data_IF_035182633911
#
_entry.id   IF_035182633911
#
_cell.length_a   1.000
_cell.length_b   1.000
_cell.length_c   1.000
_cell.angle_alpha   90.00
_cell.angle_beta   90.00
_cell.angle_gamma   90.00
#
_symmetry.space_group_name_H-M   'P 1'
#
loop_
_entity.id
_entity.type
_entity.pdbx_description
1 polymer ?
#
# COMPACT_ATOMS: atom_id res chain seq x y z
N UNK A 1 8.54 22.18 -9.10
CA UNK A 1 7.36 21.02 -8.29
C UNK A 1 6.68 21.24 -7.18
N UNK A 2 5.31 21.35 -6.65
CA UNK A 2 4.89 21.66 -5.68
C UNK A 2 5.45 20.18 -4.89
N UNK A 3 4.81 20.57 -3.52
CA UNK A 3 4.62 19.80 -2.54
C UNK A 3 3.57 18.98 -2.99
N UNK A 4 2.61 18.73 -3.76
CA UNK A 4 1.78 17.46 -4.34
C UNK A 4 2.22 16.97 -5.02
N UNK A 5 3.20 17.41 -6.41
CA UNK A 5 3.86 16.83 -7.25
C UNK A 5 4.98 16.22 -6.47
N UNK A 6 5.58 16.52 -5.72
CA UNK A 6 6.31 15.77 -4.88
C UNK A 6 6.04 14.81 -4.16
N UNK A 7 5.11 14.74 -3.43
CA UNK A 7 4.32 14.13 -2.74
C UNK A 7 4.22 12.59 -3.44
N UNK A 8 3.70 12.89 -4.74
CA UNK A 8 3.44 12.10 -5.86
C UNK A 8 4.30 10.84 -6.44
N UNK A 9 5.45 11.40 -6.12
CA UNK A 9 6.91 10.95 -6.86
C UNK A 9 7.43 10.17 -5.73
N UNK A 10 7.15 10.68 -4.72
CA UNK A 10 7.82 9.38 -3.71
C UNK A 10 6.56 8.57 -3.59
N UNK A 11 5.17 8.84 -3.90
CA UNK A 11 4.09 7.72 -3.52
C UNK A 11 4.16 6.57 -4.55
N UNK A 12 5.16 7.53 -5.48
CA UNK A 12 5.38 5.90 -6.77
C UNK A 12 6.41 5.27 -6.42
N UNK A 13 7.34 5.90 -5.98
CA UNK A 13 8.64 4.96 -5.37
C UNK A 13 8.54 4.09 -4.66
N UNK A 14 7.80 4.77 -3.32
CA UNK A 14 7.06 3.71 -2.21
C UNK A 14 6.26 2.66 -2.88
N UNK A 15 5.45 2.54 -3.32
CA UNK A 15 4.71 1.20 -3.96
C UNK A 15 5.41 0.81 -5.25
N UNK A 16 6.50 1.35 -5.96
CA UNK A 16 7.33 0.12 -6.69
C UNK A 16 8.09 -0.49 -5.78
N UNK A 17 8.85 -0.10 -4.68
CA UNK A 17 9.43 -0.80 -3.35
C UNK A 17 8.63 -1.75 -2.60
N UNK A 18 7.09 -1.44 -2.63
CA UNK A 18 6.50 -2.47 -1.89
C UNK A 18 5.92 -3.54 -3.07
N UNK A 19 5.74 -3.63 -4.26
CA UNK A 19 5.61 -4.60 -5.61
C UNK A 19 7.40 -5.14 -5.28
N UNK A 20 8.05 -4.68 -5.62
CA UNK A 20 9.33 -5.52 -5.37
C UNK A 20 9.92 -6.18 -4.06
N UNK A 21 9.47 -5.70 -2.99
CA UNK A 21 8.80 -6.26 -1.44
C UNK A 21 7.85 -7.48 -1.57
N UNK A 22 7.01 -7.80 -2.17
CA UNK A 22 5.74 -8.36 -2.38
C UNK A 22 6.36 -9.82 -3.34
N UNK A 23 6.79 -9.19 -4.10
CA UNK A 23 7.42 -10.25 -5.78
C UNK A 23 8.77 -11.09 -4.18
N UNK A 24 9.53 -10.69 -3.70
CA UNK A 24 10.66 -11.58 -3.09
C UNK A 24 9.84 -11.98 -2.11
N UNK A 25 9.10 -11.87 -1.68
CA UNK A 25 8.08 -12.73 -0.50
C UNK A 25 8.16 -14.37 -1.65
N UNK A 26 6.88 -13.80 -2.07
CA UNK A 26 6.36 -15.10 -3.47
C UNK A 26 7.19 -15.91 -4.11
N UNK A 27 8.25 -15.20 -4.64
CA UNK A 27 9.11 -16.11 -4.77
C UNK A 27 10.04 -16.95 -3.65
N UNK A 28 9.90 -16.46 -2.62
CA UNK A 28 10.71 -17.27 -1.51
C UNK A 28 9.90 -18.29 -0.50
N UNK A 29 8.28 -18.08 -0.75
CA UNK A 29 7.49 -18.67 0.11
C UNK A 29 7.68 -18.51 1.53
N UNK A 30 8.57 -17.46 1.71
CA UNK A 30 8.31 -16.90 3.57
C UNK A 30 7.67 -15.97 4.38
N UNK A 31 6.29 -15.76 3.81
CA UNK A 31 5.51 -14.90 4.11
C UNK A 31 5.46 -14.93 6.13
N UNK A 32 5.59 -16.34 6.36
CA UNK A 32 5.31 -16.84 7.53
C UNK A 32 6.68 -16.40 8.25
N UNK A 33 7.58 -16.72 8.13
CA UNK A 33 8.68 -16.15 8.36
C UNK A 33 9.45 -15.49 9.10
N UNK A 34 10.10 -15.49 10.33
CA UNK A 34 10.46 -14.17 10.86
C UNK A 34 12.17 -13.88 10.16
N UNK A 35 11.78 -13.35 8.98
CA UNK A 35 13.06 -13.08 7.71
C UNK A 35 12.98 -11.64 8.13
N UNK A 36 14.62 -11.14 7.25
CA UNK A 36 14.65 -9.75 7.00
C UNK A 36 13.68 -9.53 5.89
N UNK A 37 13.25 -10.14 5.08
CA UNK A 37 12.39 -9.73 3.40
C UNK A 37 10.93 -9.22 4.29
N UNK A 38 10.37 -10.62 5.16
CA UNK A 38 9.38 -10.14 5.86
C UNK A 38 9.26 -8.68 6.94
N UNK A 39 10.27 -8.63 7.89
CA UNK A 39 10.44 -7.49 8.17
C UNK A 39 10.59 -6.15 6.87
N UNK A 40 11.39 -6.18 5.94
CA UNK A 40 11.32 -4.98 4.74
C UNK A 40 9.98 -5.32 3.95
N UNK A 41 9.36 -5.96 4.14
CA UNK A 41 7.92 -5.62 3.42
C UNK A 41 7.14 -4.91 4.39
N UNK A 42 6.87 -5.29 5.94
CA UNK A 42 6.12 -4.48 6.84
C UNK A 42 6.94 -2.89 6.95
N UNK A 43 8.12 -2.76 6.69
CA UNK A 43 8.63 -1.27 6.38
C UNK A 43 7.99 -0.70 5.25
N UNK A 44 7.94 -1.47 3.91
CA UNK A 44 7.56 -1.05 3.27
C UNK A 44 5.57 -0.62 2.66
N UNK A 45 5.33 -1.25 3.46
CA UNK A 45 3.82 -1.30 4.04
C UNK A 45 4.05 0.27 4.64
N UNK A 46 4.36 0.49 5.72
CA UNK A 46 4.15 1.48 6.52
C UNK A 46 4.63 2.50 5.91
N UNK A 47 4.85 2.44 4.58
CA UNK A 47 6.34 3.86 4.08
C UNK A 47 4.89 4.33 3.03
N UNK A 48 3.88 3.01 2.40
CA UNK A 48 3.41 3.64 1.52
C UNK A 48 2.08 4.13 2.50
N UNK A 49 1.92 3.85 3.79
CA UNK A 49 0.76 4.02 4.64
C UNK A 49 1.07 5.57 4.99
N UNK A 50 1.86 5.71 5.46
CA UNK A 50 2.40 7.48 5.49
C UNK A 50 2.74 8.35 4.24
N UNK A 51 2.73 8.09 2.91
CA UNK A 51 2.00 8.78 2.31
C UNK A 51 0.86 8.52 1.75
N UNK A 52 0.03 7.94 1.86
CA UNK A 52 -1.57 7.99 1.86
C UNK A 52 -1.76 9.03 2.76
N UNK A 53 -1.18 9.04 3.97
CA UNK A 53 -1.90 10.05 5.14
C UNK A 53 -0.89 11.88 4.78
N UNK A 54 -0.22 11.46 4.09
CA UNK A 54 0.36 12.75 3.55
C UNK A 54 -0.52 13.41 2.11
N UNK A 55 -0.99 12.34 1.49
CA UNK A 55 -2.13 12.78 0.68
C UNK A 55 -2.97 13.38 1.14
N UNK A 56 -3.54 12.45 2.65
CA UNK A 56 -4.70 13.62 2.72
C UNK A 56 -4.55 14.42 3.64
N UNK A 57 -3.58 14.66 4.18
CA UNK A 57 -2.34 16.13 4.64
C UNK A 57 -2.71 17.41 3.67
N UNK A 58 -2.46 17.04 2.20
CA UNK A 58 -2.03 18.12 1.29
C UNK A 58 -3.67 17.86 0.24
N UNK A 59 -4.35 17.19 0.79
CA UNK A 59 -6.29 17.39 0.08
C UNK A 59 -6.18 16.75 -1.09
N UNK A 60 -5.16 16.07 -1.45
CA UNK A 60 -5.11 15.10 -2.66
C UNK A 60 -6.36 14.37 -2.13
N UNK A 61 -6.63 13.92 -1.24
CA UNK A 61 -8.19 12.79 -0.80
C UNK A 61 -8.25 12.80 0.34
N UNK A 62 -9.64 12.79 1.16
CA UNK A 62 -9.87 12.34 2.37
C UNK A 62 -10.02 11.54 2.92
N UNK A 63 -10.28 11.28 3.80
CA UNK A 63 -9.92 9.98 5.09
C UNK A 63 -11.42 9.23 4.68
N UNK A 64 -12.63 9.94 4.38
CA UNK A 64 -14.33 10.03 4.14
C UNK A 64 -13.99 9.14 2.74
N UNK A 65 -13.79 9.59 1.90
CA UNK A 65 -13.65 8.83 0.25
C UNK A 65 -12.37 7.50 0.63
N UNK A 66 -11.72 7.47 1.20
CA UNK A 66 -10.80 6.39 1.35
C UNK A 66 -11.61 5.21 2.24
N UNK A 67 -12.70 5.79 3.02
CA UNK A 67 -13.29 4.50 3.76
C UNK A 67 -14.26 4.35 2.98
N UNK A 68 -15.09 5.17 1.51
CA UNK A 68 -15.96 4.71 0.88
C UNK A 68 -15.44 3.71 -0.32
N UNK A 69 -14.35 4.37 -0.23
CA UNK A 69 -13.36 3.05 -1.69
C UNK A 69 -12.80 2.07 -1.28
N UNK A 70 -12.69 1.79 0.35
CA UNK A 70 -12.31 0.60 0.89
C UNK A 70 -13.39 -0.35 1.06
N UNK A 71 -15.00 0.09 1.21
CA UNK A 71 -16.07 -0.72 1.05
C UNK A 71 -16.44 -1.19 0.13
N UNK A 72 -15.96 -0.13 -1.04
CA UNK A 72 -16.67 -0.81 -2.74
C UNK A 72 -15.09 -1.97 -3.05
N UNK A 73 -13.89 -1.65 -2.71
CA UNK A 73 -12.89 -2.54 -3.35
C UNK A 73 -13.36 -3.90 -2.03
N UNK A 74 -13.86 -3.66 -1.00
CA UNK A 74 -13.73 -5.29 -0.58
C UNK A 74 -15.35 -5.68 -1.11
N UNK A 75 -16.22 -5.06 -1.64
CA UNK A 75 -17.26 -5.60 -2.30
C UNK A 75 -16.99 -6.32 -3.40
N UNK A 76 -15.78 -5.77 -3.99
CA UNK A 76 -15.52 -6.03 -5.23
C UNK A 76 -14.31 -7.44 -5.41
N UNK A 77 -13.61 -7.57 -4.65
CA UNK A 77 -13.06 -8.03 -3.53
C UNK A 77 -13.53 -9.88 -3.09
N UNK A 78 -14.99 -9.89 -3.30
CA UNK A 78 -15.72 -10.97 -2.98
C UNK A 78 -16.22 -11.71 -3.70
N UNK A 79 -16.19 -11.32 -5.45
CA UNK A 79 -16.11 -11.40 -6.68
C UNK A 79 -15.06 -12.25 -7.19
N UNK A 80 -13.76 -11.31 -6.77
CA UNK A 80 -12.88 -12.05 -7.65
C UNK A 80 -11.40 -12.46 -6.51
N UNK A 81 -11.82 -12.65 -5.37
CA UNK A 81 -10.58 -13.24 -4.42
C UNK A 81 -11.49 -14.55 -3.54
N UNK A 82 -10.82 -14.68 -2.56
CA UNK A 82 -10.86 -15.54 -1.17
C UNK A 82 -10.71 -14.51 0.05
N UNK A 83 -10.46 -13.58 0.25
CA UNK A 83 -10.00 -12.37 0.83
C UNK A 83 -10.72 -12.23 1.75
N UNK A 84 -12.01 -11.75 1.35
CA UNK A 84 -13.03 -11.34 1.73
C UNK A 84 -14.15 -12.42 1.89
N UNK A 85 -14.81 -12.89 3.43
CA UNK A 85 -15.95 -13.83 3.25
C UNK A 85 -17.16 -12.88 3.07
#
# INVERSE_FOLDING_TARGET
MTKREEALVILMEECGELVQSCSKILRRQELYADTKYVQNLKDEIGDVYTMIKLMVEHDVVSWDELEKRNDHKREKLKKWSDLIE
#
